data_IF_863921898957
#
_entry.id   IF_863921898957
#
_cell.length_a   1.000
_cell.length_b   1.000
_cell.length_c   1.000
_cell.angle_alpha   90.00
_cell.angle_beta   90.00
_cell.angle_gamma   90.00
#
_symmetry.space_group_name_H-M   'P 1'
#
loop_
_entity.id
_entity.type
_entity.pdbx_description
1 polymer ?
#
# COMPACT_ATOMS: atom_id res chain seq x y z
N UNK A 1 7.87 38.74 -11.36
CA UNK A 1 6.66 38.22 -10.90
C UNK A 1 6.39 38.72 -9.14
N UNK A 2 5.38 38.78 -8.26
CA UNK A 2 5.12 39.59 -6.97
C UNK A 2 4.96 38.23 -6.08
N UNK A 3 5.02 37.27 -5.37
CA UNK A 3 4.55 36.51 -4.50
C UNK A 3 3.03 36.33 -4.50
N UNK A 4 2.30 37.45 -4.54
CA UNK A 4 0.76 37.56 -4.30
C UNK A 4 0.44 37.26 -5.66
N UNK A 5 1.00 37.21 -7.14
CA UNK A 5 0.89 36.54 -8.06
C UNK A 5 1.05 34.97 -8.19
N UNK A 6 2.13 34.47 -7.07
CA UNK A 6 2.10 32.75 -7.34
C UNK A 6 1.38 32.23 -6.27
N UNK A 7 0.95 32.85 -5.14
CA UNK A 7 0.32 32.49 -4.32
C UNK A 7 -1.75 32.59 -4.77
N UNK A 8 -1.68 33.39 -5.72
CA UNK A 8 -3.15 33.04 -6.68
C UNK A 8 -3.27 32.20 -7.37
N UNK A 9 -2.19 32.00 -8.09
CA UNK A 9 -2.12 30.74 -9.36
C UNK A 9 -1.81 29.26 -8.32
N UNK A 10 -1.43 29.19 -7.28
CA UNK A 10 -1.39 27.74 -6.29
C UNK A 10 -2.58 27.94 -6.09
N UNK A 11 -3.35 28.72 -5.54
CA UNK A 11 -4.95 28.51 -4.94
C UNK A 11 -5.63 28.08 -5.81
N UNK A 12 -5.55 28.90 -7.55
CA UNK A 12 -6.02 28.61 -8.32
C UNK A 12 -6.13 27.03 -8.52
N UNK A 13 -5.32 26.60 -9.37
CA UNK A 13 -4.86 25.03 -9.08
C UNK A 13 -5.29 24.23 -8.72
N UNK A 14 -5.17 24.25 -7.05
CA UNK A 14 -5.35 23.02 -6.18
C UNK A 14 -7.33 23.65 -5.88
N UNK A 15 -7.71 24.50 -5.89
CA UNK A 15 -9.28 24.59 -6.16
C UNK A 15 -9.63 23.66 -7.21
N UNK A 16 -9.06 23.98 -8.50
CA UNK A 16 -9.62 22.95 -9.76
C UNK A 16 -8.90 21.00 -9.50
N UNK A 17 -7.77 20.88 -8.38
CA UNK A 17 -7.85 19.54 -8.49
C UNK A 17 -8.37 19.21 -7.70
N UNK A 18 -9.11 19.82 -6.28
CA UNK A 18 -10.14 19.78 -5.51
C UNK A 18 -11.25 19.38 -5.91
N UNK A 19 -11.73 20.51 -7.26
CA UNK A 19 -13.00 20.07 -7.79
C UNK A 19 -13.13 19.01 -8.70
N UNK A 20 -12.28 18.47 -9.40
CA UNK A 20 -12.09 17.90 -10.36
C UNK A 20 -12.06 16.16 -9.64
N UNK A 21 -11.75 15.86 -8.50
CA UNK A 21 -11.78 15.08 -7.17
C UNK A 21 -13.11 14.73 -6.94
N UNK A 22 -13.69 16.11 -6.13
CA UNK A 22 -15.15 15.43 -5.98
C UNK A 22 -16.33 15.63 -7.24
N UNK A 23 -15.73 16.06 -8.20
CA UNK A 23 -16.60 15.55 -9.33
C UNK A 23 -16.31 13.98 -9.75
N UNK A 24 -15.43 13.62 -9.30
CA UNK A 24 -14.80 12.46 -10.13
C UNK A 24 -15.89 11.29 -8.86
N UNK A 25 -15.70 11.59 -7.60
CA UNK A 25 -15.91 10.96 -6.44
C UNK A 25 -17.68 11.16 -6.71
N UNK A 26 -18.35 11.99 -7.38
CA UNK A 26 -20.05 12.24 -7.35
C UNK A 26 -20.54 11.85 -8.76
N UNK A 27 -19.62 11.26 -9.69
CA UNK A 27 -20.29 10.71 -10.86
C UNK A 27 -20.39 9.14 -10.68
N UNK A 28 -21.18 9.04 -10.82
CA UNK A 28 -21.67 7.53 -11.16
C UNK A 28 -20.66 6.26 -12.03
N UNK A 29 -20.15 5.49 -11.61
CA UNK A 29 -19.01 4.23 -12.16
C UNK A 29 -20.09 3.84 -13.17
N UNK A 30 -19.41 4.15 -14.53
CA UNK A 30 -19.99 3.47 -16.03
C UNK A 30 -19.91 1.98 -15.79
N UNK A 31 -21.49 1.83 -17.09
CA UNK A 31 -21.61 0.30 -16.89
C UNK A 31 -20.29 -0.42 -17.22
N UNK A 32 -19.31 0.07 -18.06
CA UNK A 32 -18.12 -1.20 -18.96
C UNK A 32 -17.34 -0.64 -17.24
N UNK A 33 -17.60 -0.25 -16.63
CA UNK A 33 -16.28 0.28 -15.62
C UNK A 33 -16.93 -0.60 -14.58
N UNK A 34 -18.10 -0.64 -14.57
CA UNK A 34 -18.59 -1.79 -13.14
C UNK A 34 -18.36 -3.38 -13.75
N UNK A 35 -18.43 -3.19 -15.02
CA UNK A 35 -18.51 -4.82 -15.56
C UNK A 35 -16.86 -5.35 -15.45
N UNK A 36 -15.73 -4.58 -15.66
CA UNK A 36 -14.05 -4.83 -15.19
C UNK A 36 -13.98 -4.77 -13.74
N UNK A 37 -14.80 -3.90 -13.12
CA UNK A 37 -14.89 -4.31 -11.39
C UNK A 37 -15.27 -5.92 -11.05
N UNK A 38 -16.08 -6.04 -11.56
CA UNK A 38 -17.16 -7.30 -11.10
C UNK A 38 -16.27 -8.40 -11.35
N UNK A 39 -15.44 -8.34 -12.23
CA UNK A 39 -14.45 -9.20 -12.81
C UNK A 39 -12.91 -9.50 -12.21
N UNK A 40 -12.74 -7.97 -11.57
CA UNK A 40 -11.17 -8.14 -11.06
C UNK A 40 -11.46 -8.29 -9.28
N UNK A 41 -12.79 -8.05 -8.97
CA UNK A 41 -12.81 -7.91 -7.97
C UNK A 41 -12.88 -9.64 -6.78
N UNK A 42 -13.32 -10.33 -7.79
CA UNK A 42 -13.29 -12.03 -6.87
C UNK A 42 -11.54 -12.44 -6.83
N UNK A 43 -10.84 -12.57 -7.87
CA UNK A 43 -9.34 -12.90 -7.92
C UNK A 43 -8.78 -11.94 -6.98
N UNK A 44 -8.97 -10.48 -6.97
CA UNK A 44 -8.22 -9.77 -5.56
C UNK A 44 -8.37 -10.43 -4.38
N UNK A 45 -9.76 -10.80 -3.76
CA UNK A 45 -10.30 -11.39 -2.86
C UNK A 45 -9.72 -12.53 -2.76
N UNK A 46 -9.68 -13.29 -3.45
CA UNK A 46 -8.43 -14.24 -3.49
C UNK A 46 -6.95 -14.63 -3.60
N UNK A 47 -6.70 -13.44 -3.69
CA UNK A 47 -5.24 -12.99 -3.22
C UNK A 47 -5.11 -13.13 -2.09
N UNK A 48 -5.85 -12.16 -1.65
CA UNK A 48 -5.90 -11.19 -0.29
C UNK A 48 -6.00 -12.06 1.05
N UNK A 49 -7.30 -13.21 0.73
CA UNK A 49 -7.32 -14.19 1.52
C UNK A 49 -6.31 -15.99 1.51
N UNK A 50 -5.03 -15.68 0.63
CA UNK A 50 -4.25 -16.68 0.49
C UNK A 50 -3.59 -16.41 1.53
N UNK A 51 -3.77 -17.57 2.73
CA UNK A 51 -2.67 -16.75 4.02
C UNK A 51 -1.11 -17.60 3.91
N UNK A 52 -0.36 -17.47 4.15
CA UNK A 52 0.72 -17.65 4.51
C UNK A 52 1.12 -17.58 6.45
N UNK A 53 2.02 -18.84 6.53
CA UNK A 53 2.87 -18.79 7.73
C UNK A 53 4.12 -17.91 7.88
N UNK A 54 4.19 -16.69 8.24
CA UNK A 54 5.62 -16.08 8.48
C UNK A 54 6.68 -16.45 9.40
N UNK A 55 7.74 -16.19 9.37
CA UNK A 55 8.83 -16.32 10.20
C UNK A 55 9.60 -15.03 10.41
N UNK A 56 10.27 -14.88 11.18
CA UNK A 56 11.45 -14.05 11.43
C UNK A 56 12.54 -14.48 10.69
N UNK A 57 13.39 -13.45 10.09
CA UNK A 57 14.14 -13.51 9.05
C UNK A 57 13.76 -13.91 7.65
N UNK A 58 12.33 -14.47 7.50
CA UNK A 58 12.05 -14.07 5.71
C UNK A 58 12.11 -13.39 4.90
N UNK A 59 12.58 -13.75 3.85
CA UNK A 59 12.07 -12.70 2.82
C UNK A 59 10.81 -12.37 2.24
N UNK A 60 10.03 -11.47 2.20
CA UNK A 60 8.90 -11.46 2.11
C UNK A 60 8.73 -10.46 0.66
N UNK A 61 7.11 -10.22 -0.39
CA UNK A 61 6.96 -8.73 -1.10
C UNK A 61 5.74 -8.73 -0.75
N UNK A 62 4.87 -7.82 -1.64
CA UNK A 62 3.61 -7.11 -1.45
C UNK A 62 2.99 -8.20 -2.42
N UNK A 63 2.32 -8.99 -2.40
CA UNK A 63 1.23 -9.74 -3.17
C UNK A 63 0.67 -9.03 -4.15
N UNK A 64 0.44 -9.28 -5.40
CA UNK A 64 0.09 -8.73 -6.82
C UNK A 64 -1.23 -7.49 -6.47
N UNK A 65 -1.24 -6.25 -6.42
CA UNK A 65 -2.53 -5.37 -6.76
C UNK A 65 -2.77 -5.20 -5.29
N UNK A 66 -2.08 -5.85 -3.81
CA UNK A 66 -2.09 -5.42 -2.77
C UNK A 66 -1.53 -4.19 -1.69
N UNK A 67 -0.55 -3.92 -2.37
CA UNK A 67 0.15 -2.66 -1.99
C UNK A 67 -0.66 -1.73 -1.42
N UNK A 68 -0.16 -1.01 -0.35
CA UNK A 68 -0.80 -0.27 0.46
C UNK A 68 -0.19 1.08 1.37
N UNK A 69 1.21 1.00 1.03
CA UNK A 69 2.16 1.75 1.91
C UNK A 69 3.10 1.93 0.99
N UNK A 70 3.87 3.49 1.53
CA UNK A 70 5.16 3.73 0.77
C UNK A 70 5.78 2.94 0.02
N UNK A 71 5.94 2.11 1.18
CA UNK A 71 7.37 1.09 1.41
C UNK A 71 6.78 -0.09 1.96
N UNK A 72 7.63 -1.44 1.47
CA UNK A 72 8.25 -1.56 0.41
C UNK A 72 7.30 -1.25 -0.83
N UNK A 73 8.52 -0.63 -1.67
CA UNK A 73 8.28 -0.42 -3.25
C UNK A 73 7.32 -1.58 -3.86
N UNK A 74 6.57 -1.68 -5.02
CA UNK A 74 6.24 -3.06 -5.35
C UNK A 74 7.61 -3.61 -6.33
N UNK A 75 7.54 -5.14 -5.19
CA UNK A 75 8.29 -5.83 -6.45
C UNK A 75 9.92 -5.85 -5.28
N UNK A 76 10.06 -4.49 -4.62
CA UNK A 76 11.05 -4.29 -3.05
C UNK A 76 10.75 -5.62 -2.25
N UNK A 77 11.71 -5.94 -2.11
CA UNK A 77 12.21 -7.58 -0.69
C UNK A 77 12.17 -6.30 0.15
N UNK A 78 11.71 -7.58 1.33
CA UNK A 78 11.50 -6.72 2.41
C UNK A 78 12.03 -8.41 3.60
N UNK A 79 12.42 -8.09 4.88
CA UNK A 79 12.69 -8.73 6.18
C UNK A 79 11.75 -9.09 6.87
N UNK A 80 11.22 -10.02 7.50
CA UNK A 80 10.31 -10.20 8.29
C UNK A 80 10.67 -10.27 9.62
N UNK A 81 10.99 -9.28 10.42
CA UNK A 81 11.56 -8.64 12.00
C UNK A 81 10.69 -9.50 13.05
N UNK A 82 9.44 -9.06 12.80
CA UNK A 82 8.83 -9.53 14.22
C UNK A 82 7.56 -9.56 13.61
N UNK A 83 6.37 -11.19 14.16
CA UNK A 83 5.13 -11.29 14.12
C UNK A 83 4.33 -10.80 15.37
N UNK A 84 3.27 -9.93 15.17
CA UNK A 84 2.86 -9.61 16.80
C UNK A 84 2.28 -10.12 17.28
N UNK A 85 2.02 -10.74 18.39
CA UNK A 85 0.88 -11.42 19.00
C UNK A 85 -0.60 -10.65 19.19
N UNK A 86 -0.25 -9.16 19.12
CA UNK A 86 -1.81 -8.52 19.18
C UNK A 86 -1.53 -7.90 17.80
N UNK A 87 -2.28 -7.27 17.12
CA UNK A 87 -2.55 -6.38 15.89
C UNK A 87 -2.43 -4.91 16.81
N UNK A 88 -1.46 -4.10 16.15
CA UNK A 88 -2.02 -2.17 16.30
C UNK A 88 -2.79 -1.98 15.68
N UNK A 89 -3.64 -1.01 16.01
CA UNK A 89 -4.65 -0.73 15.29
C UNK A 89 -4.57 0.74 15.24
N UNK A 90 -4.10 1.55 13.99
CA UNK A 90 -3.82 2.71 13.64
C UNK A 90 -5.09 3.77 14.01
N UNK A 91 -4.83 4.41 14.95
CA UNK A 91 -6.06 5.35 15.72
C UNK A 91 -5.99 6.21 14.70
N UNK A 92 -5.14 7.31 14.03
CA UNK A 92 -5.16 8.65 13.64
C UNK A 92 -6.42 8.40 12.18
N UNK A 93 -6.94 7.73 11.69
CA UNK A 93 -7.47 7.40 10.64
C UNK A 93 -9.17 7.80 10.31
N UNK A 94 -9.76 8.17 9.60
CA UNK A 94 -11.12 8.78 9.70
C UNK A 94 -11.65 6.84 8.93
N UNK A 95 -12.74 6.96 9.50
CA UNK A 95 -13.80 5.52 8.57
C UNK A 95 -13.55 5.45 7.23
N UNK A 96 -13.37 6.77 6.70
CA UNK A 96 -13.83 6.59 5.55
C UNK A 96 -12.31 6.66 4.26
N UNK A 97 -11.35 6.52 5.26
CA UNK A 97 -9.96 5.81 4.83
C UNK A 97 -9.75 4.24 4.63
N UNK A 98 -9.61 3.70 3.60
CA UNK A 98 -8.62 2.50 3.23
C UNK A 98 -8.19 1.45 4.54
N UNK A 99 -7.65 2.14 5.39
CA UNK A 99 -6.55 2.17 5.97
C UNK A 99 -7.08 2.05 7.61
N UNK A 100 -8.59 2.58 7.74
CA UNK A 100 -8.99 3.01 9.18
C UNK A 100 -9.07 1.40 9.63
N UNK A 101 -8.52 1.29 11.10
CA UNK A 101 -8.80 0.02 12.01
C UNK A 101 -7.59 -1.18 11.32
N UNK A 102 -6.94 -0.86 10.41
CA UNK A 102 -6.11 -1.86 9.59
C UNK A 102 -5.41 -2.59 10.81
N UNK A 103 -5.48 -3.51 10.35
CA UNK A 103 -4.90 -4.89 11.60
C UNK A 103 -3.44 -4.74 11.17
N UNK A 104 -2.53 -3.93 11.82
CA UNK A 104 -0.91 -3.98 11.65
C UNK A 104 -0.62 -5.33 12.87
N UNK A 105 -0.21 -6.59 12.18
CA UNK A 105 0.21 -7.80 13.03
C UNK A 105 1.48 -8.30 12.82
N UNK A 106 2.84 -7.64 11.45
CA UNK A 106 3.66 -7.96 11.22
C UNK A 106 4.71 -6.38 11.09
N UNK A 107 5.66 -7.04 12.09
CA UNK A 107 6.94 -5.72 11.60
C UNK A 107 8.09 -6.22 10.43
N UNK A 108 8.19 -5.48 9.17
CA UNK A 108 8.80 -6.04 8.17
C UNK A 108 10.32 -4.64 8.04
N UNK A 109 11.60 -4.93 7.77
CA UNK A 109 12.49 -4.46 7.83
C UNK A 109 12.69 -4.25 6.03
N UNK A 110 13.31 -2.69 5.55
CA UNK A 110 13.57 -2.77 4.27
C UNK A 110 14.88 -1.61 4.15
N UNK A 111 16.20 -2.21 3.41
CA UNK A 111 16.71 -1.10 2.97
C UNK A 111 16.65 0.01 2.18
N UNK A 112 17.28 1.14 2.72
CA UNK A 112 17.43 2.65 1.94
C UNK A 112 18.29 2.05 1.16
N UNK A 113 18.10 2.24 -0.47
CA UNK A 113 19.10 1.98 -1.53
C UNK A 113 20.27 3.47 -1.64
N UNK A 114 20.06 4.99 -1.05
CA UNK A 114 21.35 5.82 -1.02
C UNK A 114 22.09 5.91 0.31
N UNK A 115 21.59 5.36 1.59
CA UNK A 115 22.27 5.55 2.88
C UNK A 115 22.37 4.38 3.48
N UNK A 116 21.68 3.02 3.12
CA UNK A 116 22.13 1.83 3.59
C UNK A 116 21.03 1.74 5.09
N UNK A 117 20.36 2.84 5.52
CA UNK A 117 19.47 2.43 6.78
C UNK A 117 18.41 1.77 6.49
N UNK A 118 18.55 0.81 7.89
CA UNK A 118 17.24 -0.08 7.79
C UNK A 118 16.29 0.53 8.51
N UNK A 119 15.31 0.76 7.64
CA UNK A 119 13.53 1.44 8.43
C UNK A 119 12.46 0.55 8.34
N UNK A 120 12.07 0.46 9.43
CA UNK A 120 11.45 -0.59 10.06
C UNK A 120 9.71 -0.07 9.67
N UNK A 121 8.89 -1.07 9.21
CA UNK A 121 7.22 -0.33 8.93
C UNK A 121 5.94 -1.70 9.87
N UNK A 122 5.34 -1.50 10.34
CA UNK A 122 4.09 -1.85 10.78
C UNK A 122 3.24 -2.35 9.08
N UNK A 123 2.95 -3.57 8.99
CA UNK A 123 2.48 -3.99 8.36
C UNK A 123 1.24 -5.24 8.58
N UNK A 124 0.05 -5.27 7.64
CA UNK A 124 -1.01 -6.41 7.44
C UNK A 124 -0.54 -7.59 6.64
N UNK A 125 0.01 -8.58 7.13
CA UNK A 125 0.06 -8.95 7.13
C UNK A 125 -0.07 -10.17 6.01
N UNK A 126 -1.25 -10.51 5.68
CA UNK A 126 -2.63 -10.74 4.92
C UNK A 126 -1.94 -10.28 3.20
N UNK A 127 -1.40 -9.01 3.34
CA UNK A 127 -1.04 -8.21 2.42
C UNK A 127 0.24 -9.05 1.49
N UNK A 128 0.85 -9.67 2.11
CA UNK A 128 2.33 -10.15 1.86
C UNK A 128 2.72 -11.84 1.54
N UNK A 129 3.27 -12.25 0.60
CA UNK A 129 3.58 -13.18 -0.08
C UNK A 129 4.95 -13.76 0.29
N UNK A 130 5.73 -14.73 0.64
CA UNK A 130 6.89 -15.52 0.52
C UNK A 130 7.83 -14.41 -0.57
N UNK A 131 8.55 -14.31 -0.80
CA UNK A 131 9.34 -13.94 -1.69
C UNK A 131 9.70 -15.27 -2.16
N UNK A 132 9.68 -15.95 -3.17
CA UNK A 132 9.98 -17.06 -3.96
C UNK A 132 11.67 -16.81 -3.96
N UNK A 133 12.23 -18.10 -3.46
CA UNK A 133 13.85 -18.22 -3.52
C UNK A 133 14.54 -17.64 -4.63
N UNK A 134 15.27 -16.43 -4.58
CA UNK A 134 15.85 -16.27 -5.43
C UNK A 134 17.75 -17.12 -5.80
N UNK A 135 17.17 -18.31 -5.79
CA UNK A 135 18.01 -19.43 -5.84
C UNK A 135 17.73 -20.05 -7.39
N UNK A 136 18.76 -19.82 -8.60
CA UNK A 136 20.04 -19.88 -8.69
C UNK A 136 19.90 -19.34 -10.14
N UNK A 137 20.99 -18.32 -10.15
CA UNK A 137 21.65 -18.02 -11.48
C UNK A 137 23.15 -17.28 -11.64
N UNK A 138 23.90 -17.86 -10.65
CA UNK A 138 24.87 -17.25 -10.48
C UNK A 138 26.29 -19.17 -10.34
N UNK A 139 26.07 -19.65 -10.59
CA UNK A 139 26.61 -20.98 -10.79
C UNK A 139 27.41 -20.86 -12.62
#
# INVERSE_FOLDING_TARGET
MSDKNIEELIKRDLSEIIAAEQKKMATPVSEEKRKEIAVRLPSMYQIFRKDYEFKEGQLVEWKEGLKNKVRPRFREPAIVIEILKRPVIDQERDSGTPYFRESLDMIIGVTEENEGNFLFFHVDKRRFKPLEEIQKKSE
#
